data_IF_964862129161
#
_entry.id   IF_964862129161
#
_cell.length_a   1.000
_cell.length_b   1.000
_cell.length_c   1.000
_cell.angle_alpha   90.00
_cell.angle_beta   90.00
_cell.angle_gamma   90.00
#
_symmetry.space_group_name_H-M   'P 1'
#
loop_
_entity.id
_entity.type
_entity.pdbx_description
1 polymer ?
#
# COMPACT_ATOMS: atom_id res chain seq x y z
N UNK A 1 10.68 -6.03 -7.30
CA UNK A 1 11.88 -5.69 -8.53
C UNK A 1 12.45 -4.33 -7.74
N UNK A 2 13.64 -3.96 -8.73
CA UNK A 2 14.41 -2.74 -7.99
C UNK A 2 14.28 -1.41 -9.18
N UNK A 3 13.66 0.02 -8.50
CA UNK A 3 14.26 1.12 -9.81
C UNK A 3 14.20 2.46 -8.95
N UNK A 4 14.83 2.94 -9.89
CA UNK A 4 15.36 4.54 -9.95
C UNK A 4 14.17 5.54 -9.70
N UNK A 5 13.77 6.55 -8.62
CA UNK A 5 12.42 6.93 -8.55
C UNK A 5 12.89 8.63 -8.37
N UNK A 6 12.02 9.28 -9.45
CA UNK A 6 12.19 11.06 -9.11
C UNK A 6 10.70 10.84 -9.09
N UNK A 7 10.30 12.30 -7.87
CA UNK A 7 9.11 12.56 -7.95
C UNK A 7 9.24 13.95 -7.17
N UNK A 8 7.99 14.86 -7.95
CA UNK A 8 7.92 15.96 -7.28
C UNK A 8 9.69 17.10 -7.79
N UNK A 9 10.22 16.79 -9.00
CA UNK A 9 11.72 17.56 -8.80
C UNK A 9 12.37 17.17 -8.10
N UNK A 10 12.75 15.95 -7.34
CA UNK A 10 13.34 15.31 -6.54
C UNK A 10 13.58 13.41 -7.08
N UNK A 11 15.38 13.71 -7.06
CA UNK A 11 16.01 12.24 -7.33
C UNK A 11 15.37 11.81 -5.44
N UNK A 12 14.88 10.53 -5.63
CA UNK A 12 14.60 9.53 -3.84
C UNK A 12 15.55 8.06 -4.60
N UNK A 13 16.23 7.89 -5.12
CA UNK A 13 17.41 6.98 -5.33
C UNK A 13 16.89 5.66 -5.75
N UNK A 14 17.71 4.21 -5.69
CA UNK A 14 17.08 3.53 -5.93
C UNK A 14 16.24 2.77 -5.13
N UNK A 15 14.95 2.44 -5.04
CA UNK A 15 14.32 1.50 -4.84
C UNK A 15 13.73 0.32 -4.74
N UNK A 16 13.42 -0.54 -3.79
CA UNK A 16 12.63 -2.09 -3.85
C UNK A 16 13.81 -2.74 -3.30
N UNK A 17 13.04 -3.89 -3.18
CA UNK A 17 14.49 -4.67 -2.33
C UNK A 17 13.53 -6.49 -2.66
N UNK A 18 12.37 -6.98 -2.31
CA UNK A 18 12.08 -7.90 -2.66
C UNK A 18 11.76 -8.44 -4.30
N UNK A 19 12.31 -9.50 -3.96
CA UNK A 19 11.90 -9.61 -5.86
C UNK A 19 10.50 -10.71 -6.38
N UNK A 20 10.29 -10.82 -5.24
CA UNK A 20 8.91 -12.01 -5.13
C UNK A 20 7.59 -10.81 -3.84
N UNK A 21 6.45 -10.82 -4.01
CA UNK A 21 5.38 -10.49 -3.07
C UNK A 21 5.68 -11.06 -1.67
N UNK A 22 5.89 -12.52 -2.13
CA UNK A 22 5.93 -13.35 -0.98
C UNK A 22 6.81 -13.17 0.24
N UNK A 23 7.76 -12.27 0.01
CA UNK A 23 9.01 -12.24 0.50
C UNK A 23 9.52 -10.26 0.69
N UNK A 24 9.64 -10.39 2.53
CA UNK A 24 9.60 -9.08 2.78
C UNK A 24 8.27 -8.14 2.80
N UNK A 25 9.08 -6.67 3.13
CA UNK A 25 8.35 -5.76 3.08
C UNK A 25 8.55 -4.32 1.88
N UNK A 26 7.58 -4.25 1.33
CA UNK A 26 7.66 -3.51 0.31
C UNK A 26 7.88 -1.86 0.42
N UNK A 27 8.53 -1.40 -0.58
CA UNK A 27 8.95 0.26 -0.50
C UNK A 27 7.87 0.71 -1.56
N UNK A 28 7.47 2.00 -0.57
CA UNK A 28 6.67 2.88 -1.78
C UNK A 28 6.97 4.22 -1.91
N UNK A 29 6.08 4.78 -2.44
CA UNK A 29 6.64 6.47 -2.63
C UNK A 29 5.19 7.61 -2.47
N UNK A 30 4.86 7.98 -1.49
CA UNK A 30 3.63 9.16 -1.97
C UNK A 30 3.75 10.58 -2.67
N UNK A 31 2.64 10.19 -3.58
CA UNK A 31 3.24 11.19 -4.56
C UNK A 31 1.72 12.03 -4.18
N UNK A 32 1.97 13.49 -4.11
CA UNK A 32 0.75 14.08 -4.08
C UNK A 32 0.07 14.91 -5.28
N UNK A 33 -0.87 15.34 -5.71
CA UNK A 33 -1.88 15.71 -6.67
C UNK A 33 -0.79 16.74 -7.13
N UNK A 34 -0.70 16.73 -8.65
CA UNK A 34 -0.13 17.78 -10.05
C UNK A 34 1.89 17.15 -9.36
N UNK A 35 2.19 16.51 -8.94
CA UNK A 35 3.44 16.17 -8.82
C UNK A 35 3.36 15.29 -10.12
N UNK A 36 4.62 16.07 -10.67
CA UNK A 36 5.44 14.72 -11.86
C UNK A 36 6.47 13.07 -11.37
N UNK A 37 6.19 12.23 -11.41
CA UNK A 37 7.25 11.12 -11.10
C UNK A 37 7.32 10.32 -12.34
N UNK A 38 8.69 9.76 -12.17
CA UNK A 38 9.15 8.63 -13.08
C UNK A 38 10.10 7.75 -12.36
N UNK A 39 9.37 6.64 -12.75
CA UNK A 39 10.44 5.50 -12.35
C UNK A 39 11.13 4.29 -13.53
N UNK A 40 12.48 4.84 -13.00
CA UNK A 40 13.71 3.52 -14.18
C UNK A 40 13.33 2.40 -13.56
N UNK A 41 13.25 1.30 -13.99
CA UNK A 41 13.46 -0.14 -13.75
C UNK A 41 15.14 -1.07 -14.00
N UNK A 42 15.43 -1.37 -12.95
CA UNK A 42 17.01 -1.27 -12.44
C UNK A 42 17.17 -2.91 -12.84
N UNK A 43 15.89 -3.29 -12.87
CA UNK A 43 15.95 -5.03 -12.49
C UNK A 43 13.72 -5.33 -13.40
N UNK A 44 13.70 -5.92 -13.29
CA UNK A 44 12.40 -6.92 -13.74
C UNK A 44 11.41 -6.19 -12.34
N UNK A 45 10.65 -5.06 -12.85
CA UNK A 45 9.82 -4.32 -11.63
C UNK A 45 8.40 -4.55 -12.28
N UNK A 46 7.81 -5.02 -11.16
CA UNK A 46 6.38 -4.59 -10.80
C UNK A 46 5.75 -3.75 -10.27
N UNK A 47 4.90 -2.86 -10.51
CA UNK A 47 4.80 -1.57 -9.80
C UNK A 47 3.23 -1.19 -10.14
N UNK A 48 2.52 -1.42 -8.66
CA UNK A 48 1.38 -0.68 -8.15
C UNK A 48 1.22 0.46 -8.38
N UNK A 49 0.71 1.55 -9.24
CA UNK A 49 0.28 3.01 -9.14
C UNK A 49 -1.34 3.23 -8.77
N UNK A 50 -1.18 2.78 -7.05
CA UNK A 50 -2.86 3.53 -6.85
C UNK A 50 -2.97 4.65 -6.40
N UNK A 51 -4.25 5.28 -7.33
CA UNK A 51 -4.61 6.74 -6.98
C UNK A 51 -5.96 7.23 -6.87
N UNK A 52 -6.16 7.96 -6.18
CA UNK A 52 -7.46 8.58 -5.67
C UNK A 52 -7.41 9.97 -6.19
N UNK A 53 -8.47 10.92 -5.80
CA UNK A 53 -8.51 12.26 -6.02
C UNK A 53 -7.22 13.01 -4.44
N UNK A 54 -7.08 14.16 -5.07
CA UNK A 54 -6.01 14.71 -4.06
C UNK A 54 -7.28 15.69 -3.90
N UNK A 55 -7.11 16.42 -2.17
CA UNK A 55 -7.64 17.18 -1.33
C UNK A 55 -7.48 18.46 -1.28
N UNK A 56 -6.14 18.88 -1.86
CA UNK A 56 -5.26 20.05 -1.93
C UNK A 56 -4.58 20.12 -0.66
N UNK A 57 -4.10 18.84 -0.22
CA UNK A 57 -3.46 18.67 1.18
C UNK A 57 -2.30 19.26 1.48
N UNK A 58 -1.23 19.78 0.54
CA UNK A 58 0.11 20.34 0.43
C UNK A 58 1.46 19.35 1.14
N UNK A 59 0.62 17.72 1.36
CA UNK A 59 1.67 17.04 1.38
C UNK A 59 2.79 16.54 0.89
N UNK A 60 4.02 16.75 0.90
CA UNK A 60 4.80 16.08 0.78
C UNK A 60 5.20 15.14 -0.50
N UNK A 61 6.16 14.94 -1.47
CA UNK A 61 6.38 13.80 -1.77
C UNK A 61 7.82 13.16 -0.63
N UNK A 62 7.26 11.71 -0.40
CA UNK A 62 7.78 10.57 0.54
C UNK A 62 7.89 9.34 0.18
N UNK A 63 9.29 8.96 0.58
CA UNK A 63 9.38 7.55 0.66
C UNK A 63 8.69 7.42 1.96
N UNK A 64 8.23 5.46 1.53
CA UNK A 64 7.56 5.06 2.20
C UNK A 64 7.95 3.85 2.92
N UNK A 65 9.59 3.39 3.41
CA UNK A 65 10.47 2.26 3.43
C UNK A 65 10.35 1.63 4.24
N UNK A 66 10.34 0.26 4.36
CA UNK A 66 10.00 -1.28 4.82
C UNK A 66 10.16 -1.12 6.53
N UNK A 67 11.05 0.07 7.01
CA UNK A 67 10.91 -0.02 8.09
C UNK A 67 10.29 0.86 8.86
N UNK A 68 9.21 1.59 8.20
CA UNK A 68 8.46 2.72 8.33
C UNK A 68 7.20 2.16 8.48
N UNK A 69 6.90 0.83 7.61
CA UNK A 69 5.56 -0.05 7.81
C UNK A 69 5.11 -0.94 8.73
N UNK A 70 3.89 -0.22 9.63
CA UNK A 70 3.73 -1.08 10.53
C UNK A 70 3.11 -3.20 10.01
N UNK A 71 3.69 -3.78 10.70
CA UNK A 71 3.37 -5.51 10.30
C UNK A 71 2.73 -6.16 11.41
N UNK A 72 1.84 -6.76 11.51
CA UNK A 72 0.61 -7.20 12.17
C UNK A 72 0.09 -8.45 12.10
N UNK A 73 0.24 -9.67 13.02
CA UNK A 73 -0.44 -11.14 12.37
C UNK A 73 -2.00 -10.81 13.20
N UNK A 74 -3.41 -10.89 11.96
CA UNK A 74 -4.25 -11.41 12.39
C UNK A 74 -5.33 -12.03 12.59
N UNK A 75 -6.35 -12.26 13.33
CA UNK A 75 -6.72 -14.05 13.53
C UNK A 75 -5.68 -14.89 14.19
N UNK A 76 -7.09 -15.93 14.36
CA UNK A 76 -6.39 -17.50 15.12
C UNK A 76 -6.72 -18.41 14.23
N UNK A 77 -5.88 -19.69 14.04
CA UNK A 77 -6.01 -20.37 13.51
C UNK A 77 -6.08 -20.09 11.55
N UNK A 78 -6.95 -21.02 11.55
CA UNK A 78 -7.22 -20.74 9.52
C UNK A 78 -8.01 -19.53 8.99
N UNK A 79 -7.84 -18.43 10.48
CA UNK A 79 -8.20 -17.13 10.21
C UNK A 79 -6.87 -15.98 10.43
N UNK A 80 -5.50 -17.19 10.56
CA UNK A 80 -4.17 -16.01 10.97
C UNK A 80 -4.07 -15.48 9.55
N UNK A 81 -3.83 -14.15 9.55
CA UNK A 81 -2.75 -13.50 7.90
C UNK A 81 -2.14 -12.54 8.66
N UNK A 82 -1.24 -12.07 7.76
CA UNK A 82 -0.05 -11.34 7.88
C UNK A 82 -0.38 -9.96 6.82
N UNK A 83 -0.22 -8.85 7.69
CA UNK A 83 -0.44 -7.44 7.23
C UNK A 83 0.56 -6.82 7.32
N UNK A 84 0.77 -5.87 6.17
CA UNK A 84 1.31 -4.73 6.08
C UNK A 84 0.73 -3.60 6.00
N UNK A 85 0.72 -2.74 6.70
CA UNK A 85 -0.17 -1.34 6.47
C UNK A 85 1.04 -0.34 6.16
N UNK A 86 0.34 -0.12 4.82
CA UNK A 86 1.67 0.31 3.89
C UNK A 86 1.15 1.42 4.06
N UNK A 87 -0.29 2.63 3.83
CA UNK A 87 -0.41 3.72 3.95
C UNK A 87 -2.27 3.60 4.74
N UNK A 88 -2.01 3.52 5.87
CA UNK A 88 -3.43 3.17 7.30
C UNK A 88 -3.48 4.50 7.82
N UNK A 89 -4.77 4.71 7.88
CA UNK A 89 -5.59 6.00 7.99
C UNK A 89 -5.07 7.04 9.02
N UNK A 90 -4.05 6.57 9.71
CA UNK A 90 -3.20 7.55 11.13
C UNK A 90 -1.94 7.99 10.28
N UNK A 91 -1.46 7.53 8.91
CA UNK A 91 -0.59 8.17 8.19
C UNK A 91 -1.26 9.35 7.25
N UNK A 92 -0.15 10.51 7.11
CA UNK A 92 -0.99 11.87 5.99
C UNK A 92 -1.02 11.06 4.69
N UNK A 93 -2.02 11.56 4.43
CA UNK A 93 -2.61 11.29 3.10
C UNK A 93 -3.67 11.80 2.80
N UNK A 94 -4.03 12.34 1.67
CA UNK A 94 -5.58 13.33 0.87
C UNK A 94 -6.84 12.16 1.33
N UNK A 95 -6.41 10.97 0.83
CA UNK A 95 -7.60 9.95 0.37
C UNK A 95 -7.35 8.46 0.21
N UNK A 96 -5.94 8.14 -0.05
CA UNK A 96 -4.81 6.58 -0.22
C UNK A 96 -5.29 5.88 1.50
N UNK A 97 -6.00 4.88 1.03
CA UNK A 97 -5.69 3.97 1.98
C UNK A 97 -4.48 2.47 1.40
N UNK A 98 -3.43 2.21 1.63
CA UNK A 98 -3.32 1.29 1.04
C UNK A 98 -2.89 0.16 2.33
N UNK A 99 -3.02 -0.93 1.48
CA UNK A 99 -2.65 -2.42 2.67
C UNK A 99 -2.09 -3.57 1.53
N UNK A 100 -1.04 -4.37 1.82
CA UNK A 100 -0.77 -5.74 1.84
C UNK A 100 -1.41 -6.78 2.18
N UNK A 101 -1.75 -8.08 2.24
CA UNK A 101 -2.28 -8.76 3.40
C UNK A 101 -1.69 -10.72 2.81
N UNK A 102 -0.91 -11.09 2.98
CA UNK A 102 -0.65 -12.47 2.86
C UNK A 102 -1.52 -13.45 3.77
N UNK A 103 -1.96 -14.10 2.99
CA UNK A 103 -3.19 -15.15 3.43
C UNK A 103 -2.75 -16.62 3.26
N UNK A 104 -2.14 -17.29 4.82
CA UNK A 104 -1.56 -18.56 4.06
C UNK A 104 -2.57 -20.01 3.32
N UNK A 105 -2.36 -20.55 2.54
CA UNK A 105 -2.48 -22.03 2.13
C UNK A 105 -3.56 -22.27 2.76
N UNK A 106 -5.01 -22.64 2.22
CA UNK A 106 -5.94 -22.83 3.44
C UNK A 106 -6.57 -21.86 4.44
N UNK A 107 -6.06 -21.07 4.28
CA UNK A 107 -6.78 -19.41 5.17
C UNK A 107 -8.03 -19.18 4.70
N UNK A 108 -8.66 -17.92 5.67
CA UNK A 108 -9.34 -17.48 5.16
C UNK A 108 -9.33 -15.94 5.26
N UNK A 109 -9.01 -14.55 4.56
CA UNK A 109 -8.99 -13.55 4.54
C UNK A 109 -10.37 -12.69 4.47
N UNK A 110 -10.10 -11.04 5.11
CA UNK A 110 -11.23 -10.93 4.56
C UNK A 110 -12.03 -11.43 5.63
N UNK A 111 -12.35 -11.52 6.48
CA UNK A 111 -13.33 -12.61 7.06
C UNK A 111 -12.65 -11.79 8.88
N UNK A 112 -14.14 -12.02 9.54
CA UNK A 112 -15.39 -12.20 9.26
C UNK A 112 -15.64 -11.20 8.18
N UNK A 113 -17.15 -11.32 7.46
CA UNK A 113 -17.57 -10.69 6.61
C UNK A 113 -17.96 -8.95 7.30
N UNK A 114 -17.05 -7.77 6.28
CA UNK A 114 -17.53 -6.75 6.61
C UNK A 114 -17.60 -5.57 5.24
N UNK A 115 -18.25 -4.64 5.48
CA UNK A 115 -18.43 -3.39 4.30
C UNK A 115 -18.12 -2.23 5.19
N UNK A 116 -17.66 -1.70 3.86
CA UNK A 116 -17.43 0.35 3.83
C UNK A 116 -17.94 0.65 2.54
N UNK A 117 -19.62 0.84 2.51
CA UNK A 117 -20.25 1.00 1.48
C UNK A 117 -21.50 1.88 1.68
N UNK A 118 -21.51 2.22 3.13
CA UNK A 118 -22.09 3.44 3.46
C UNK A 118 -21.65 4.72 4.23
N UNK A 119 -21.93 6.19 3.70
CA UNK A 119 -21.47 7.25 4.37
C UNK A 119 -22.22 7.51 5.95
N UNK A 120 -21.77 6.93 7.23
CA UNK A 120 -22.43 6.93 8.08
C UNK A 120 -21.28 6.98 9.52
N UNK A 121 -20.95 7.87 8.85
CA UNK A 121 -19.72 8.14 10.34
C UNK A 121 -20.46 8.48 11.78
N UNK A 122 -19.84 7.85 12.87
CA UNK A 122 -19.14 7.04 12.84
C UNK A 122 -19.22 5.54 12.96
N UNK A 123 -20.41 5.20 12.44
CA UNK A 123 -20.58 3.88 12.24
C UNK A 123 -19.85 2.82 11.04
N UNK A 124 -19.65 3.76 10.30
CA UNK A 124 -19.39 3.15 8.79
C UNK A 124 -19.32 4.24 7.90
N UNK A 125 -17.62 3.97 7.28
CA UNK A 125 -17.60 5.20 5.69
C UNK A 125 -17.53 4.30 5.05
N UNK A 126 -17.87 5.30 3.85
CA UNK A 126 -17.86 5.12 2.56
C UNK A 126 -16.41 4.98 1.50
N UNK A 127 -16.15 3.69 1.50
CA UNK A 127 -14.27 3.19 1.06
C UNK A 127 -14.57 2.37 -0.22
N UNK A 128 -14.32 2.89 -1.45
CA UNK A 128 -14.38 1.54 -2.64
C UNK A 128 -13.01 0.83 -2.26
N UNK A 129 -12.84 -0.21 -2.71
CA UNK A 129 -11.92 -1.44 -2.14
C UNK A 129 -11.38 -2.24 -3.97
N UNK A 130 -10.03 -2.08 -3.91
CA UNK A 130 -9.80 -2.92 -4.85
C UNK A 130 -8.99 -4.25 -4.55
N UNK A 131 -9.25 -5.46 -5.26
CA UNK A 131 -8.36 -6.82 -5.11
C UNK A 131 -7.12 -6.82 -5.46
N UNK A 132 -5.44 -6.26 -6.17
CA UNK A 132 -4.70 -7.34 -7.07
C UNK A 132 -4.12 -8.81 -5.89
N UNK A 133 -4.58 -10.02 -6.48
CA UNK A 133 -4.35 -11.23 -6.08
C UNK A 133 -2.89 -11.77 -7.00
N UNK A 134 -2.27 -12.19 -6.05
CA UNK A 134 -1.11 -13.37 -6.40
C UNK A 134 -0.90 -14.69 -5.55
N UNK A 135 -0.23 -15.57 -6.34
CA UNK A 135 -0.29 -16.83 -5.64
C UNK A 135 1.11 -17.48 -5.68
N UNK A 136 1.53 -18.19 -4.98
CA UNK A 136 3.08 -19.12 -5.15
C UNK A 136 2.54 -20.39 -4.95
#
# INVERSE_FOLDING_TARGET
>A
GKGKANAGGKELGLLGERMSPFEGKPWSIYVPQGSEWSVSADTDLELAVCSAPGLGGGLPVRVIGPDDLGQEVRGKGTNTRYVTNILPEGKPADSLLVVEVITPGGHTSSYPPHKHDQDNLPAESYLEETYYHRLN
#
